data_IF_760799696688
#
_entry.id   IF_760799696688
#
_cell.length_a   1.000
_cell.length_b   1.000
_cell.length_c   1.000
_cell.angle_alpha   90.00
_cell.angle_beta   90.00
_cell.angle_gamma   90.00
#
_symmetry.space_group_name_H-M   'P 1'
#
loop_
_entity.id
_entity.type
_entity.pdbx_description
1 polymer ?
#
# COMPACT_ATOMS: atom_id res chain seq x y z
N UNK A 1 0.90 -18.37 76.94
CA UNK A 1 1.61 -18.04 75.84
C UNK A 1 0.91 -17.30 74.46
N UNK A 2 1.97 -15.89 74.61
CA UNK A 2 0.89 -14.49 73.95
C UNK A 2 0.91 -14.87 72.47
N UNK A 3 0.58 -13.82 71.75
CA UNK A 3 0.37 -13.78 70.32
C UNK A 3 -0.17 -14.93 69.41
N UNK A 4 -1.43 -14.56 68.33
CA UNK A 4 -0.93 -13.57 67.68
C UNK A 4 -2.41 -13.44 67.16
N UNK A 5 -2.89 -11.90 67.48
CA UNK A 5 -4.02 -11.01 67.06
C UNK A 5 -3.92 -11.10 64.88
N UNK A 6 -4.59 -11.71 64.12
CA UNK A 6 -5.05 -11.11 62.77
C UNK A 6 -5.96 -10.26 62.42
N UNK A 7 -6.00 -9.09 62.28
CA UNK A 7 -7.16 -8.12 62.25
C UNK A 7 -7.35 -8.18 60.66
N UNK A 8 -8.30 -8.47 60.00
CA UNK A 8 -8.81 -7.99 58.69
C UNK A 8 -8.47 -6.66 58.76
N UNK A 9 -7.36 -6.47 57.31
CA UNK A 9 -7.42 -4.97 56.50
C UNK A 9 -7.92 -5.04 55.77
N UNK A 10 -9.10 -4.28 56.27
CA UNK A 10 -10.23 -4.06 54.77
C UNK A 10 -9.31 -2.86 54.35
N UNK A 11 -9.00 -3.43 53.34
CA UNK A 11 -8.35 -1.63 52.28
C UNK A 11 -9.58 -1.33 51.62
N UNK A 12 -10.31 -0.19 51.23
CA UNK A 12 -11.06 -0.08 50.82
C UNK A 12 -10.13 1.09 49.53
N UNK A 13 -9.66 0.83 48.45
CA UNK A 13 -9.68 2.30 47.31
C UNK A 13 -10.66 1.52 46.23
N UNK A 14 -11.48 2.85 46.05
CA UNK A 14 -11.92 3.28 44.69
C UNK A 14 -10.88 3.39 43.84
N UNK A 15 -11.86 2.89 42.96
CA UNK A 15 -10.77 3.23 41.03
C UNK A 15 -12.26 3.13 40.57
N UNK A 16 -12.54 4.25 40.41
CA UNK A 16 -13.71 5.34 39.51
C UNK A 16 -13.30 4.24 37.65
N UNK A 17 -14.45 4.12 37.40
CA UNK A 17 -14.88 3.89 35.70
C UNK A 17 -13.89 4.16 35.05
N UNK A 18 -13.39 3.22 34.06
CA UNK A 18 -13.41 3.87 32.19
C UNK A 18 -13.31 1.92 31.73
N UNK A 19 -14.48 1.61 31.29
CA UNK A 19 -14.66 0.52 30.26
C UNK A 19 -14.25 1.86 28.86
N UNK A 20 -12.85 1.76 28.18
CA UNK A 20 -13.38 2.45 26.98
C UNK A 20 -12.79 1.42 25.86
N UNK A 21 -13.68 1.16 25.24
CA UNK A 21 -14.23 0.53 23.99
C UNK A 21 -13.13 1.03 22.65
N UNK A 22 -12.17 -0.18 22.48
CA UNK A 22 -11.38 0.65 21.10
C UNK A 22 -11.88 0.73 20.00
N UNK A 23 -13.27 1.08 19.91
CA UNK A 23 -13.57 1.37 18.86
C UNK A 23 -14.42 2.64 18.90
N UNK A 24 -13.87 4.02 19.68
CA UNK A 24 -14.10 5.30 19.37
C UNK A 24 -14.56 5.55 18.04
N UNK A 25 -15.61 5.65 17.23
CA UNK A 25 -16.42 6.21 16.17
C UNK A 25 -15.46 7.57 16.35
N UNK A 26 -14.70 8.18 15.33
CA UNK A 26 -14.27 9.66 14.96
C UNK A 26 -15.76 9.87 13.99
N UNK A 27 -16.66 10.08 14.42
CA UNK A 27 -17.75 10.61 13.72
C UNK A 27 -17.57 12.22 13.47
N UNK A 28 -17.38 12.45 11.84
CA UNK A 28 -17.90 14.01 11.55
C UNK A 28 -16.79 15.07 11.34
N UNK A 29 -15.33 15.04 11.35
CA UNK A 29 -15.04 15.97 10.65
C UNK A 29 -14.50 15.81 9.07
N UNK A 30 -15.32 16.74 8.70
CA UNK A 30 -14.33 17.16 7.64
C UNK A 30 -13.23 17.74 7.48
N UNK A 31 -12.18 16.98 7.34
CA UNK A 31 -10.61 17.48 7.25
C UNK A 31 -10.55 18.72 5.80
N UNK A 32 -10.10 19.83 6.73
CA UNK A 32 -9.91 20.59 5.56
C UNK A 32 -8.37 20.55 5.29
N UNK A 33 -8.12 20.20 4.29
CA UNK A 33 -6.73 20.60 3.71
C UNK A 33 -5.83 21.45 3.98
N UNK A 34 -5.62 21.80 5.27
CA UNK A 34 -4.80 22.92 5.72
C UNK A 34 -4.26 22.93 7.01
N UNK A 35 -4.08 22.06 7.73
CA UNK A 35 -3.19 21.71 9.08
C UNK A 35 -2.11 20.87 9.03
N UNK A 36 -1.52 20.39 8.32
CA UNK A 36 0.20 20.07 8.24
C UNK A 36 1.25 21.27 8.46
N UNK A 37 1.24 21.63 9.72
CA UNK A 37 2.19 22.57 10.11
C UNK A 37 2.22 22.10 11.41
N UNK A 38 3.75 21.91 11.42
CA UNK A 38 5.23 22.00 12.56
C UNK A 38 4.76 20.56 13.39
N UNK A 39 5.16 19.61 12.32
CA UNK A 39 6.38 18.65 13.32
C UNK A 39 7.83 18.87 12.61
N UNK A 40 8.69 19.25 13.53
CA UNK A 40 10.23 20.06 13.12
C UNK A 40 10.94 18.73 12.62
N UNK A 41 11.02 18.38 11.47
CA UNK A 41 11.98 17.75 10.93
C UNK A 41 13.77 18.15 11.40
N UNK A 42 14.37 17.07 11.72
CA UNK A 42 16.52 17.52 11.91
C UNK A 42 16.50 18.11 10.15
N UNK A 43 17.27 19.02 10.29
CA UNK A 43 17.84 19.78 9.17
C UNK A 43 19.05 19.35 8.35
N UNK A 44 18.33 18.13 8.01
CA UNK A 44 19.73 17.41 6.91
C UNK A 44 18.56 16.65 5.38
N UNK A 45 17.66 16.99 4.84
CA UNK A 45 16.99 17.01 3.85
C UNK A 45 16.46 18.09 3.19
N UNK A 46 16.90 18.37 2.12
CA UNK A 46 16.38 19.70 1.30
C UNK A 46 14.95 19.19 1.26
N UNK A 47 14.14 19.36 1.68
CA UNK A 47 12.65 19.62 2.13
C UNK A 47 11.81 20.32 0.39
N UNK A 48 12.10 19.15 -0.39
CA UNK A 48 12.33 20.09 -2.12
C UNK A 48 12.46 18.80 -2.82
N UNK A 49 12.79 18.30 -3.21
CA UNK A 49 12.47 17.04 -4.21
C UNK A 49 11.97 15.72 -4.05
N UNK A 50 11.09 15.24 -5.39
CA UNK A 50 10.08 14.12 -5.31
C UNK A 50 10.21 13.64 -6.41
N UNK A 51 9.52 12.60 -6.62
CA UNK A 51 8.60 12.03 -8.26
C UNK A 51 7.76 12.78 -8.52
N UNK A 52 8.05 12.95 -9.82
CA UNK A 52 6.62 13.62 -10.48
C UNK A 52 6.14 12.76 -12.01
N UNK A 53 5.18 12.67 -12.49
CA UNK A 53 4.93 11.95 -13.59
C UNK A 53 4.60 13.42 -14.44
N UNK A 54 5.27 13.75 -15.83
CA UNK A 54 5.11 15.00 -16.72
C UNK A 54 3.27 14.24 -17.52
N UNK A 55 3.46 15.67 -18.43
CA UNK A 55 1.86 15.47 -18.85
C UNK A 55 2.20 13.95 -20.30
N UNK A 56 3.11 13.74 -20.45
CA UNK A 56 4.24 12.62 -21.49
C UNK A 56 3.54 11.79 -20.69
N UNK A 57 3.12 11.20 -19.45
CA UNK A 57 3.31 10.02 -18.75
C UNK A 57 4.74 9.58 -17.85
N UNK A 58 6.05 10.71 -18.47
CA UNK A 58 7.46 10.36 -18.11
C UNK A 58 7.08 10.54 -16.40
N UNK A 59 8.05 9.58 -15.63
CA UNK A 59 8.01 9.62 -14.30
C UNK A 59 9.81 10.21 -14.09
N UNK A 60 9.68 11.39 -13.66
CA UNK A 60 11.37 11.70 -13.51
C UNK A 60 11.35 12.59 -11.78
N UNK A 61 12.56 12.63 -11.20
CA UNK A 61 12.36 13.73 -10.08
C UNK A 61 12.61 15.06 -10.11
N UNK A 62 11.78 15.46 -9.79
CA UNK A 62 11.97 16.77 -9.71
C UNK A 62 12.82 17.99 -8.49
N UNK A 63 13.49 18.22 -8.20
CA UNK A 63 14.18 18.98 -7.12
C UNK A 63 13.47 20.24 -6.77
N UNK A 64 12.85 21.00 -7.00
CA UNK A 64 11.59 21.77 -6.79
C UNK A 64 10.36 21.26 -6.09
N UNK A 65 9.82 19.76 -6.32
CA UNK A 65 8.61 19.32 -6.12
C UNK A 65 8.33 19.12 -4.73
N UNK A 66 7.63 19.53 -3.87
CA UNK A 66 7.32 19.13 -2.63
C UNK A 66 5.91 18.88 -2.52
N UNK A 67 4.87 19.09 -3.52
CA UNK A 67 3.72 19.14 -3.44
C UNK A 67 3.11 19.55 -4.80
N UNK A 68 1.81 19.10 -5.16
CA UNK A 68 0.95 19.10 -6.35
C UNK A 68 0.87 20.99 -6.84
N UNK A 69 1.34 21.63 -5.80
CA UNK A 69 0.97 22.93 -5.97
C UNK A 69 2.75 23.74 -6.26
N UNK A 70 3.74 22.86 -6.15
CA UNK A 70 5.28 23.02 -6.51
C UNK A 70 5.33 22.57 -7.91
N UNK A 71 4.62 21.48 -8.69
CA UNK A 71 5.18 20.92 -9.57
C UNK A 71 4.65 21.61 -10.69
N UNK A 72 5.04 21.63 -11.77
CA UNK A 72 4.85 22.16 -13.25
C UNK A 72 3.49 22.36 -13.43
N UNK A 73 2.67 23.01 -14.21
CA UNK A 73 1.45 22.74 -14.78
C UNK A 73 1.16 21.71 -15.73
N UNK A 74 0.42 20.80 -15.49
CA UNK A 74 -0.02 19.32 -15.82
C UNK A 74 0.74 18.44 -15.83
N UNK A 75 1.73 18.53 -14.55
CA UNK A 75 2.19 17.15 -13.75
C UNK A 75 1.62 16.58 -12.70
N UNK A 76 1.51 15.43 -12.41
CA UNK A 76 1.32 14.92 -11.08
C UNK A 76 2.02 15.01 -9.94
N UNK A 77 2.13 15.04 -8.83
CA UNK A 77 2.85 14.98 -7.85
C UNK A 77 2.90 13.83 -6.93
N UNK A 78 3.51 12.72 -7.02
CA UNK A 78 3.82 11.23 -6.84
C UNK A 78 4.61 11.35 -5.30
N UNK A 79 5.57 12.22 -5.16
CA UNK A 79 6.31 11.77 -4.06
C UNK A 79 7.22 11.57 -3.26
N UNK A 80 7.64 11.22 -2.60
CA UNK A 80 9.65 11.21 -2.01
C UNK A 80 9.61 9.28 -2.37
N UNK A 81 8.56 8.50 -2.31
CA UNK A 81 9.05 6.99 -2.65
C UNK A 81 7.09 6.16 -3.07
N UNK A 82 7.17 6.36 -4.54
CA UNK A 82 6.07 5.67 -5.24
C UNK A 82 6.20 4.56 -5.66
N UNK A 83 5.36 3.58 -5.79
CA UNK A 83 4.94 2.01 -6.32
C UNK A 83 4.15 2.57 -7.45
N UNK A 84 4.46 2.86 -8.69
CA UNK A 84 3.63 2.97 -9.97
C UNK A 84 3.13 1.57 -10.40
N UNK A 85 1.97 1.43 -10.33
CA UNK A 85 1.39 0.53 -11.33
C UNK A 85 0.47 0.72 -12.87
N UNK A 86 1.22 0.21 -14.00
CA UNK A 86 0.66 0.28 -14.97
C UNK A 86 -0.08 -0.43 -15.75
N UNK A 87 -1.41 -0.60 -15.68
CA UNK A 87 -2.14 -1.70 -16.12
C UNK A 87 -2.84 -1.83 -17.89
N UNK A 88 -2.82 -2.97 -18.29
CA UNK A 88 -3.36 -3.73 -19.58
C UNK A 88 -4.55 -3.46 -19.77
N UNK A 89 -5.56 -2.88 -18.78
CA UNK A 89 -6.89 -3.63 -18.74
C UNK A 89 -8.11 -2.66 -19.56
N UNK A 90 -8.69 -4.11 -20.48
CA UNK A 90 -9.68 -3.43 -21.25
C UNK A 90 -10.60 -3.10 -20.91
N UNK A 91 -11.92 -2.65 -21.74
CA UNK A 91 -13.25 -1.65 -21.30
C UNK A 91 -13.98 -2.65 -20.20
N UNK A 92 -13.72 -3.79 -20.38
CA UNK A 92 -14.50 -5.13 -19.34
C UNK A 92 -13.31 -5.19 -17.93
N UNK A 93 -12.73 -4.37 -17.93
CA UNK A 93 -11.97 -4.25 -16.70
C UNK A 93 -10.45 -5.86 -16.74
N UNK A 94 -10.56 -6.40 -17.81
CA UNK A 94 -9.81 -7.64 -17.65
C UNK A 94 -8.60 -7.18 -18.36
N UNK A 95 -7.54 -8.05 -18.23
CA UNK A 95 -5.85 -7.51 -18.46
C UNK A 95 -5.48 -9.56 -18.67
N UNK A 96 -4.77 -9.16 -19.14
CA UNK A 96 -3.34 -10.27 -19.55
C UNK A 96 -3.05 -10.96 -18.06
N UNK A 97 -2.67 -12.17 -18.13
CA UNK A 97 -1.90 -12.49 -16.77
C UNK A 97 -0.40 -11.89 -17.01
N UNK A 98 0.05 -11.25 -15.81
CA UNK A 98 1.61 -11.06 -15.85
C UNK A 98 1.66 -9.40 -17.25
N UNK A 99 0.86 -8.90 -17.66
CA UNK A 99 0.74 -7.96 -17.97
C UNK A 99 0.94 -6.63 -17.96
N UNK A 100 0.42 -6.15 -16.69
CA UNK A 100 0.95 -4.95 -16.07
C UNK A 100 1.89 -5.03 -15.46
N UNK A 101 2.99 -3.95 -15.81
CA UNK A 101 4.45 -3.63 -15.14
C UNK A 101 4.20 -2.47 -14.15
N UNK A 102 5.21 -3.06 -12.92
CA UNK A 102 5.37 -2.51 -11.29
C UNK A 102 6.39 -2.22 -11.40
N UNK A 103 6.80 -0.33 -11.34
CA UNK A 103 8.10 0.15 -11.03
C UNK A 103 7.98 1.22 -9.75
N UNK A 104 9.21 0.90 -9.41
CA UNK A 104 9.58 1.60 -7.70
C UNK A 104 10.30 2.27 -8.37
N UNK A 105 10.07 3.73 -7.70
CA UNK A 105 10.75 4.86 -7.58
C UNK A 105 11.35 5.25 -6.13
N UNK A 106 12.40 5.07 -5.87
CA UNK A 106 12.72 5.81 -4.42
C UNK A 106 13.73 6.74 -4.62
N UNK A 107 13.54 7.55 -3.36
CA UNK A 107 14.05 8.95 -2.97
C UNK A 107 15.93 8.16 -3.23
N UNK A 108 16.31 7.33 -2.67
CA UNK A 108 17.33 7.12 -2.69
C UNK A 108 18.54 6.90 -4.12
N UNK A 109 17.18 6.70 -5.13
CA UNK A 109 17.85 6.39 -6.76
C UNK A 109 17.31 7.35 -7.60
N UNK A 110 17.61 8.67 -7.54
CA UNK A 110 17.13 9.69 -8.56
C UNK A 110 17.00 9.34 -10.38
N UNK A 111 17.86 8.53 -10.48
CA UNK A 111 17.71 8.54 -11.83
C UNK A 111 16.84 7.31 -12.75
N UNK A 112 15.93 6.73 -12.27
CA UNK A 112 14.75 6.42 -12.75
C UNK A 112 14.07 5.66 -11.64
N UNK A 113 13.12 4.16 -12.41
CA UNK A 113 13.26 3.04 -11.42
C UNK A 113 14.21 2.61 -10.46
N UNK A 114 14.14 2.19 -9.45
CA UNK A 114 15.07 1.20 -9.03
C UNK A 114 14.72 -0.32 -8.85
N UNK A 115 13.60 -0.54 -9.22
CA UNK A 115 13.13 -2.10 -9.22
C UNK A 115 12.07 -2.12 -10.28
N UNK A 116 11.78 -3.12 -10.79
CA UNK A 116 10.79 -3.68 -12.17
C UNK A 116 10.37 -4.43 -11.98
N UNK A 117 8.93 -5.07 -12.10
CA UNK A 117 8.28 -6.30 -11.80
C UNK A 117 6.63 -6.18 -12.58
N UNK A 118 6.54 -7.18 -13.53
CA UNK A 118 5.30 -7.79 -14.18
C UNK A 118 4.33 -8.50 -13.42
N UNK A 119 3.51 -8.32 -12.91
CA UNK A 119 2.45 -8.20 -12.25
C UNK A 119 0.87 -8.88 -12.98
N UNK A 120 -0.18 -8.52 -11.58
CA UNK A 120 -1.81 -7.72 -12.20
C UNK A 120 -1.85 -6.61 -11.58
N UNK A 121 -2.88 -6.40 -11.76
CA UNK A 121 -3.70 -5.51 -11.33
C UNK A 121 -5.32 -5.90 -10.90
N UNK A 122 -5.60 -6.49 -11.50
CA UNK A 122 -6.89 -6.68 -11.44
C UNK A 122 -6.91 -8.11 -10.95
N UNK A 123 -7.74 -8.24 -9.52
CA UNK A 123 -7.61 -9.40 -8.85
C UNK A 123 -8.16 -10.83 -9.58
N UNK A 124 -8.42 -11.84 -8.92
CA UNK A 124 -8.54 -13.12 -9.34
C UNK A 124 -10.14 -13.27 -9.28
N UNK A 125 -10.95 -12.69 -8.73
CA UNK A 125 -12.41 -12.57 -8.63
C UNK A 125 -13.14 -11.00 -8.19
N UNK A 126 -12.80 -10.59 -9.41
CA UNK A 126 -13.13 -9.45 -9.70
C UNK A 126 -14.85 -9.08 -9.82
N UNK A 127 -15.60 -10.04 -9.34
CA UNK A 127 -17.01 -9.89 -9.66
C UNK A 127 -17.35 -9.62 -8.03
N UNK A 128 -16.70 -10.76 -6.97
CA UNK A 128 -16.58 -10.27 -5.97
C UNK A 128 -16.24 -9.56 -4.92
N UNK A 129 -14.98 -9.12 -5.51
CA UNK A 129 -14.12 -8.36 -4.91
C UNK A 129 -14.00 -6.67 -5.44
N UNK A 130 -14.73 -6.65 -6.59
CA UNK A 130 -13.66 -5.17 -7.35
C UNK A 130 -12.70 -4.96 -7.81
N UNK A 131 -12.28 -3.95 -8.76
CA UNK A 131 -10.79 -3.59 -9.27
C UNK A 131 -10.75 -2.43 -8.67
N UNK A 132 -9.67 -2.22 -8.48
CA UNK A 132 -9.25 -1.13 -7.90
C UNK A 132 -8.95 0.52 -8.88
N UNK A 133 -9.84 1.41 -8.75
CA UNK A 133 -9.42 2.73 -9.44
C UNK A 133 -7.79 3.01 -9.68
N UNK A 134 -8.10 3.30 -11.10
CA UNK A 134 -6.99 4.72 -11.13
C UNK A 134 -6.99 5.89 -10.03
N UNK A 135 -5.20 6.05 -10.03
CA UNK A 135 -5.38 7.03 -9.14
C UNK A 135 -3.73 7.13 -7.67
N UNK A 136 -3.88 8.16 -7.46
CA UNK A 136 -2.60 8.08 -6.44
C UNK A 136 -2.89 8.01 -4.74
N UNK A 137 -2.53 6.79 -4.58
CA UNK A 137 -3.18 6.14 -2.65
C UNK A 137 -2.20 6.31 -1.92
N UNK A 138 -1.77 6.37 -0.54
CA UNK A 138 -1.34 6.40 0.54
C UNK A 138 -0.55 5.02 0.37
N UNK A 139 0.45 4.99 0.44
CA UNK A 139 1.09 3.00 0.30
C UNK A 139 2.46 2.36 1.84
N UNK A 140 2.07 2.12 2.06
CA UNK A 140 3.35 1.44 3.51
C UNK A 140 4.01 0.04 3.17
N UNK A 141 5.20 -0.47 3.33
CA UNK A 141 5.10 -1.81 3.11
C UNK A 141 4.27 -2.25 4.75
N UNK A 142 3.82 -3.57 4.37
CA UNK A 142 3.56 -4.23 4.95
C UNK A 142 3.61 -6.51 4.97
N UNK A 143 4.17 -6.59 6.17
CA UNK A 143 4.59 -8.31 5.89
C UNK A 143 3.99 -8.64 7.19
N UNK A 144 3.34 -10.39 7.41
CA UNK A 144 2.39 -11.02 7.71
C UNK A 144 3.24 -10.76 9.26
N UNK A 145 3.50 -10.01 10.30
CA UNK A 145 4.30 -10.07 11.25
C UNK A 145 4.57 -11.91 11.84
N UNK A 146 4.16 -12.43 11.99
CA UNK A 146 3.93 -14.38 12.29
C UNK A 146 5.13 -14.75 11.10
N UNK A 147 4.93 -14.21 10.31
CA UNK A 147 6.35 -14.65 8.75
C UNK A 147 7.37 -14.56 9.24
N UNK A 148 7.03 -12.59 9.19
CA UNK A 148 8.65 -12.29 9.26
C UNK A 148 9.21 -12.46 10.14
N UNK A 149 8.21 -12.62 11.32
CA UNK A 149 9.11 -12.83 12.81
C UNK A 149 9.91 -14.27 12.73
N UNK A 150 8.92 -15.14 11.91
CA UNK A 150 9.94 -16.51 11.59
C UNK A 150 11.28 -16.51 10.19
N UNK A 151 11.52 -15.19 10.36
CA UNK A 151 13.09 -15.02 8.93
C UNK A 151 11.92 -15.02 7.95
N UNK A 152 10.47 -15.51 7.43
CA UNK A 152 10.34 -15.76 5.99
C UNK A 152 10.10 -14.41 5.48
N UNK A 153 10.16 -14.75 4.06
CA UNK A 153 9.78 -13.23 2.94
C UNK A 153 8.43 -13.74 2.92
N UNK A 154 8.18 -12.21 3.30
CA UNK A 154 6.17 -12.02 2.83
C UNK A 154 5.76 -10.54 3.04
N UNK A 155 6.71 -9.58 2.47
CA UNK A 155 6.35 -8.50 2.54
C UNK A 155 5.51 -8.23 1.26
N UNK A 156 4.56 -6.94 1.52
CA UNK A 156 3.62 -6.51 0.65
C UNK A 156 3.72 -5.05 0.82
N UNK A 157 2.95 -4.39 -0.45
CA UNK A 157 2.71 -3.34 0.10
C UNK A 157 1.10 -3.02 0.38
N UNK A 158 0.70 -2.20 1.21
CA UNK A 158 -0.80 -2.09 1.87
C UNK A 158 -0.90 -0.61 1.05
N UNK A 159 -2.00 -0.92 0.70
CA UNK A 159 -2.54 0.29 -0.10
C UNK A 159 -3.26 1.11 0.88
N UNK A 160 -3.37 2.18 0.86
CA UNK A 160 -4.32 3.31 1.83
C UNK A 160 -4.39 2.85 2.84
N UNK A 161 -3.60 2.24 3.95
CA UNK A 161 -3.22 1.50 5.39
C UNK A 161 -4.25 0.53 5.66
N UNK A 162 -4.99 -0.38 4.34
CA UNK A 162 -6.39 -1.00 3.85
C UNK A 162 -7.69 -0.41 4.24
N UNK A 163 -7.21 0.59 4.40
CA UNK A 163 -8.72 1.59 4.25
C UNK A 163 -9.52 1.68 2.81
N UNK A 164 -10.42 2.28 3.12
CA UNK A 164 -11.40 1.85 2.11
C UNK A 164 -11.01 3.00 0.65
N UNK A 165 -11.15 2.33 -0.64
CA UNK A 165 -10.31 3.29 -1.74
C UNK A 165 -11.45 2.70 -2.73
N UNK A 166 -11.84 3.83 -4.15
CA UNK A 166 -12.63 3.63 -5.07
C UNK A 166 -12.03 2.23 -6.10
N UNK A 167 -13.50 2.31 -6.62
CA UNK A 167 -13.51 0.72 -7.72
C UNK A 167 -13.10 1.66 -8.86
N UNK A 168 -12.93 0.94 -10.27
CA UNK A 168 -12.63 1.25 -11.58
C UNK A 168 -14.34 1.42 -11.91
N UNK A 169 -14.75 1.93 -12.91
CA UNK A 169 -16.40 2.26 -13.16
C UNK A 169 -16.50 1.15 -13.97
N UNK A 170 -17.41 0.38 -13.78
CA UNK A 170 -18.07 -0.86 -14.10
C UNK A 170 -17.82 -1.84 -13.41
N UNK A 171 -17.24 -2.01 -12.30
CA UNK A 171 -16.86 -2.35 -11.20
C UNK A 171 -18.26 -2.93 -10.41
N UNK A 172 -19.00 -4.50 -10.01
CA UNK A 172 -19.45 -4.52 -9.35
C UNK A 172 -19.61 -3.84 -7.62
N UNK A 173 -18.58 -3.46 -7.03
CA UNK A 173 -18.88 -2.76 -6.08
C UNK A 173 -18.21 -0.96 -6.12
N UNK A 174 -18.37 0.09 -5.20
CA UNK A 174 -18.48 1.33 -5.43
C UNK A 174 -16.71 1.38 -4.49
N UNK A 175 -16.53 0.48 -3.40
CA UNK A 175 -15.53 0.61 -2.99
C UNK A 175 -14.56 -0.86 -2.65
N UNK A 176 -13.54 -1.10 -2.03
CA UNK A 176 -12.47 -1.96 -1.55
C UNK A 176 -11.77 -1.38 -0.56
N UNK A 177 -11.37 -2.36 0.32
CA UNK A 177 -10.52 -2.43 1.45
C UNK A 177 -9.12 -3.39 1.15
N UNK A 178 -8.70 -3.18 2.13
CA UNK A 178 -7.21 -4.34 2.82
C UNK A 178 -6.90 -4.65 1.01
N UNK A 179 -6.27 -4.04 0.24
CA UNK A 179 -6.00 -4.19 -0.83
C UNK A 179 -4.05 -4.06 -0.60
N UNK A 180 -3.70 -5.46 -1.24
CA UNK A 180 -1.97 -5.70 -1.23
C UNK A 180 -1.51 -5.38 -2.53
N UNK A 181 -0.57 -5.23 -2.73
CA UNK A 181 0.40 -5.64 -3.79
C UNK A 181 1.34 -6.88 -3.34
N UNK A 182 1.15 -8.06 -3.65
CA UNK A 182 1.59 -9.09 -2.95
C UNK A 182 2.01 -9.93 -3.94
N UNK A 183 3.00 -11.16 -3.46
CA UNK A 183 3.55 -12.55 -4.43
C UNK A 183 2.21 -12.83 -5.21
N UNK A 184 2.23 -13.48 -6.46
CA UNK A 184 1.32 -13.94 -7.13
C UNK A 184 1.73 -15.25 -7.00
N UNK A 185 0.97 -16.42 -7.51
CA UNK A 185 1.06 -17.62 -7.87
C UNK A 185 2.25 -18.33 -8.41
N UNK A 186 3.43 -18.65 -7.27
CA UNK A 186 4.41 -19.01 -8.03
C UNK A 186 4.15 -20.86 -8.81
N UNK A 187 3.17 -21.49 -8.69
CA UNK A 187 3.06 -22.71 -9.42
C UNK A 187 2.27 -22.63 -10.74
N UNK A 188 1.95 -21.61 -11.13
CA UNK A 188 0.90 -21.52 -12.35
C UNK A 188 0.79 -20.03 -12.98
N UNK A 189 0.83 -19.83 -14.45
CA UNK A 189 0.79 -18.84 -14.83
C UNK A 189 -1.10 -18.89 -15.03
N UNK A 190 -0.98 -18.18 -13.74
CA UNK A 190 -2.92 -17.84 -13.28
C UNK A 190 -2.99 -17.27 -12.20
N UNK A 191 -3.69 -16.49 -11.81
CA UNK A 191 -4.58 -16.20 -10.35
C UNK A 191 -5.07 -17.29 -9.81
N UNK A 192 -5.33 -18.39 -10.76
CA UNK A 192 -5.73 -19.71 -9.84
C UNK A 192 -5.24 -20.91 -9.96
N UNK A 193 -5.11 -21.83 -8.96
CA UNK A 193 -4.63 -22.84 -8.82
C UNK A 193 -5.25 -24.31 -9.73
N UNK A 194 -4.97 -25.26 -9.77
CA UNK A 194 -5.21 -26.33 -10.79
C UNK A 194 -6.83 -26.86 -10.27
N UNK A 195 -6.97 -26.65 -8.93
CA UNK A 195 -8.22 -26.55 -8.48
C UNK A 195 -9.51 -25.84 -8.87
N UNK A 196 -8.97 -24.69 -9.68
CA UNK A 196 -10.10 -22.89 -9.80
C UNK A 196 -9.94 -22.51 -7.97
N UNK A 197 -8.73 -22.76 -7.53
CA UNK A 197 -8.91 -21.76 -6.35
C UNK A 197 -8.72 -20.99 -6.47
N UNK A 198 -9.13 -19.42 -6.16
CA UNK A 198 -8.63 -18.25 -6.57
C UNK A 198 -7.32 -17.88 -5.29
N UNK A 199 -6.67 -17.37 -6.16
CA UNK A 199 -4.95 -17.04 -5.43
C UNK A 199 -5.11 -15.45 -5.48
N UNK A 200 -5.46 -14.52 -3.91
CA UNK A 200 -5.23 -13.09 -4.35
C UNK A 200 -6.60 -12.51 -4.88
N UNK A 201 -7.86 -13.43 -4.27
CA UNK A 201 -8.92 -12.98 -4.23
C UNK A 201 -9.38 -11.34 -4.59
N UNK A 202 -8.93 -10.52 -4.18
CA UNK A 202 -9.23 -9.19 -4.36
C UNK A 202 -8.18 -8.12 -3.94
N UNK A 203 -6.83 -8.68 -4.06
CA UNK A 203 -5.48 -7.71 -4.15
C UNK A 203 -4.72 -7.67 -5.58
N UNK A 204 -4.02 -7.24 -5.40
CA UNK A 204 -2.80 -6.91 -6.52
C UNK A 204 -1.77 -7.69 -6.55
N UNK A 205 -0.98 -8.42 -7.20
CA UNK A 205 0.34 -8.88 -7.42
C UNK A 205 1.06 -8.97 -8.24
N UNK A 206 2.84 -9.27 -7.80
CA UNK A 206 3.11 -9.50 -8.91
C UNK A 206 3.16 -10.69 -9.85
N UNK A 207 4.06 -11.33 -10.52
CA UNK A 207 3.98 -12.44 -11.73
C UNK A 207 3.79 -13.47 -11.15
N UNK A 208 2.53 -14.23 -11.96
CA UNK A 208 2.17 -15.72 -11.78
C UNK A 208 3.02 -16.90 -12.50
N UNK A 209 3.02 -18.12 -12.43
CA UNK A 209 4.29 -18.82 -13.04
C UNK A 209 5.55 -19.08 -11.96
N UNK A 210 6.44 -20.05 -12.73
CA UNK A 210 7.69 -20.67 -11.91
C UNK A 210 8.61 -19.21 -11.63
N UNK A 211 8.91 -19.65 -10.23
CA UNK A 211 10.03 -18.51 -9.79
C UNK A 211 9.68 -17.63 -9.54
N UNK A 212 8.26 -16.64 -9.64
CA UNK A 212 7.86 -15.65 -9.43
C UNK A 212 7.84 -15.05 -7.89
N UNK A 213 7.75 -15.93 -6.74
CA UNK A 213 8.20 -15.46 -5.74
C UNK A 213 9.13 -15.52 -5.45
N UNK A 214 10.15 -15.65 -5.71
CA UNK A 214 11.65 -15.05 -5.60
C UNK A 214 12.40 -13.91 -6.24
N UNK A 215 11.14 -13.56 -7.22
CA UNK A 215 11.35 -12.54 -8.27
C UNK A 215 10.68 -11.24 -7.39
N UNK A 216 9.66 -11.67 -6.59
CA UNK A 216 8.47 -10.53 -5.84
C UNK A 216 9.42 -10.69 -4.58
N UNK A 217 9.80 -11.56 -3.88
CA UNK A 217 10.76 -11.10 -3.05
C UNK A 217 12.28 -10.23 -3.59
N UNK A 218 13.23 -10.53 -4.29
CA UNK A 218 14.05 -9.43 -4.69
C UNK A 218 14.02 -8.31 -5.05
N UNK A 219 12.24 -8.01 -5.61
CA UNK A 219 11.80 -6.63 -5.44
C UNK A 219 11.25 -6.04 -4.64
N UNK A 220 10.83 -7.04 -3.68
CA UNK A 220 10.21 -6.49 -2.20
C UNK A 220 11.64 -6.42 -1.10
N UNK A 221 12.83 -6.61 -1.48
CA UNK A 221 14.44 -6.39 -0.79
C UNK A 221 14.70 -4.72 -1.39
N UNK A 222 14.46 -4.80 -2.26
CA UNK A 222 14.56 -3.10 -3.11
C UNK A 222 13.53 -2.13 -2.10
N UNK A 223 12.33 -2.39 -2.02
CA UNK A 223 11.12 -1.78 -1.35
C UNK A 223 11.55 -1.55 -0.07
N UNK A 224 12.38 -2.46 0.87
CA UNK A 224 12.52 -2.61 2.24
C UNK A 224 11.26 -2.68 3.25
N UNK A 225 11.53 -3.36 4.50
CA UNK A 225 10.72 -3.22 5.63
C UNK A 225 9.65 -1.87 5.95
N UNK A 226 10.37 -0.43 5.72
CA UNK A 226 10.15 0.69 6.12
C UNK A 226 9.46 1.72 4.52
N UNK A 227 9.31 0.94 3.60
CA UNK A 227 8.87 1.81 2.76
C UNK A 227 7.14 2.61 3.00
N UNK A 228 7.84 4.02 3.38
CA UNK A 228 6.23 4.51 3.20
C UNK A 228 6.02 5.58 2.05
N UNK A 229 5.55 5.84 1.52
CA UNK A 229 5.15 6.48 0.14
C UNK A 229 3.76 6.37 -0.59
N UNK A 230 3.66 6.51 -1.52
CA UNK A 230 2.64 6.01 -2.61
C UNK A 230 2.09 5.49 -3.13
N UNK A 231 0.77 4.60 -3.73
CA UNK A 231 0.77 3.66 -4.75
C UNK A 231 0.20 4.94 -6.17
N UNK A 232 0.91 4.58 -7.26
CA UNK A 232 -0.10 5.43 -8.28
C UNK A 232 -0.34 4.12 -9.25
N UNK A 233 -1.50 4.02 -9.50
CA UNK A 233 -2.11 3.56 -10.11
C UNK A 233 -2.54 4.07 -12.29
N UNK A 234 -2.16 4.17 -12.75
CA UNK A 234 -2.29 4.36 -14.29
C UNK A 234 -2.56 3.86 -15.29
N UNK A 235 -3.60 3.69 -16.31
CA UNK A 235 -3.23 2.93 -17.55
C UNK A 235 -1.98 3.12 -18.58
N UNK A 236 -1.50 2.19 -19.31
CA UNK A 236 -0.39 1.98 -20.14
C UNK A 236 -0.72 3.12 -21.36
N UNK A 237 0.34 4.07 -21.27
CA UNK A 237 0.69 4.96 -21.96
C UNK A 237 0.12 4.84 -23.49
N UNK A 238 -0.91 5.06 -23.99
CA UNK A 238 -1.05 4.91 -25.38
C UNK A 238 0.22 5.58 -26.60
#
# INVERSE_FOLDING_TARGET
MRTKLVLPIFLALLFVSCEVDPYEETSGKILEVGSLSKKKLSNEFIDGQHWVEAENGTIYWDENATSQGTTKTGETYLGPNVLVGTHNRDSNLNEPINSAKFELYLESNKNGSSAEIMGNTVPSDVNKYGTLAEGLYPANAQGRGGYIARGREDLAILINGGGSVPTAPGSPKDHITQIFFHAGNQHQESLYDSKGNAYSAGCQTSGCGPHSRPLHNAFMHTVGSQFEGSYYLRPSPN
#
